data_IF_892948306877
#
_entry.id   IF_892948306877
#
_cell.length_a   1.000
_cell.length_b   1.000
_cell.length_c   1.000
_cell.angle_alpha   90.00
_cell.angle_beta   90.00
_cell.angle_gamma   90.00
#
_symmetry.space_group_name_H-M   'P 1'
#
loop_
_entity.id
_entity.type
_entity.pdbx_description
1 polymer ?
#
# COMPACT_ATOMS: atom_id res chain seq x y z
N UNK A 1 -25.48 -2.37 12.23
CA UNK A 1 -23.77 -2.72 10.97
C UNK A 1 -23.27 -4.51 11.42
N UNK A 2 -22.87 -5.06 10.11
CA UNK A 2 -22.52 -6.17 11.03
C UNK A 2 -20.77 -5.85 10.91
N UNK A 3 -19.75 -6.31 12.32
CA UNK A 3 -18.83 -6.00 12.02
C UNK A 3 -18.05 -7.02 11.43
N UNK A 4 -16.72 -6.88 10.66
CA UNK A 4 -16.01 -7.96 9.99
C UNK A 4 -15.02 -7.94 11.13
N UNK A 5 -15.03 -9.07 11.07
CA UNK A 5 -13.91 -9.33 12.37
C UNK A 5 -12.62 -9.97 11.29
N UNK A 6 -11.66 -9.09 11.57
CA UNK A 6 -10.35 -9.31 10.85
C UNK A 6 -9.27 -10.43 12.24
N UNK A 7 -9.65 -10.11 13.61
CA UNK A 7 -9.35 -10.77 14.79
C UNK A 7 -10.77 -10.55 15.92
N UNK A 8 -11.14 -11.71 15.82
CA UNK A 8 -12.34 -11.77 16.54
C UNK A 8 -11.66 -11.69 18.32
N UNK A 9 -10.68 -11.72 18.54
CA UNK A 9 -10.41 -11.42 19.93
C UNK A 9 -10.03 -9.65 20.05
N UNK A 10 -9.96 -9.38 19.02
CA UNK A 10 -9.24 -7.47 18.91
C UNK A 10 -10.35 -6.68 19.25
N UNK A 11 -9.29 -6.12 19.95
CA UNK A 11 -9.69 -5.09 21.22
C UNK A 11 -9.50 -3.70 21.04
N UNK A 12 -9.92 -3.81 19.20
CA UNK A 12 -10.14 -1.85 18.89
C UNK A 12 -11.27 -2.26 17.43
N UNK A 13 -11.84 -1.34 17.42
CA UNK A 13 -13.02 -1.22 16.28
C UNK A 13 -13.08 -0.41 15.19
N UNK A 14 -12.41 -0.36 14.04
CA UNK A 14 -12.33 0.80 13.15
C UNK A 14 -13.35 0.98 12.40
N UNK A 15 -13.86 2.32 12.28
CA UNK A 15 -14.90 2.67 11.43
C UNK A 15 -14.19 3.08 10.10
N UNK A 16 -14.75 2.87 9.24
CA UNK A 16 -13.94 3.37 7.54
C UNK A 16 -14.78 3.55 6.89
N UNK A 17 -14.04 4.44 5.82
CA UNK A 17 -15.02 5.26 4.82
C UNK A 17 -15.94 6.28 5.65
N UNK A 18 -16.97 6.31 4.40
CA UNK A 18 -17.79 7.35 4.59
C UNK A 18 -18.62 6.55 5.24
N UNK A 19 -19.52 5.26 4.83
CA UNK A 19 -20.64 4.37 5.86
C UNK A 19 -20.05 3.98 6.92
N UNK A 20 -18.90 4.35 7.40
CA UNK A 20 -18.47 4.15 8.81
C UNK A 20 -18.43 2.42 8.77
N UNK A 21 -17.88 1.68 7.96
CA UNK A 21 -18.27 0.37 8.07
C UNK A 21 -17.26 -0.29 8.92
N UNK A 22 -17.73 -1.50 10.10
CA UNK A 22 -16.92 -1.44 11.17
C UNK A 22 -15.73 -3.06 11.07
N UNK A 23 -14.69 -2.90 11.27
CA UNK A 23 -13.68 -3.77 11.00
C UNK A 23 -12.74 -3.76 12.42
N UNK A 24 -13.18 -5.49 13.29
CA UNK A 24 -12.12 -5.13 14.32
C UNK A 24 -10.87 -5.87 13.95
N UNK A 25 -9.71 -5.48 14.96
CA UNK A 25 -8.88 -5.31 14.84
C UNK A 25 -7.82 -5.75 16.14
N UNK A 26 -6.25 -6.06 16.31
CA UNK A 26 -5.61 -6.27 17.30
C UNK A 26 -5.13 -4.95 17.18
N UNK A 27 -5.05 -4.05 18.58
CA UNK A 27 -4.33 -2.59 18.50
C UNK A 27 -2.65 -2.91 18.67
N UNK A 28 -2.39 -4.28 19.45
CA UNK A 28 -1.36 -4.64 19.50
C UNK A 28 -0.61 -5.08 17.72
N UNK A 29 -1.09 -5.60 17.28
CA UNK A 29 -0.69 -6.48 16.13
C UNK A 29 -0.49 -4.76 15.35
N UNK A 30 -2.02 -3.98 14.85
CA UNK A 30 -1.70 -2.79 14.60
C UNK A 30 -0.13 -1.58 14.49
N UNK A 31 -0.19 -1.73 15.97
CA UNK A 31 0.99 -1.17 16.62
C UNK A 31 2.34 -1.54 16.18
N UNK A 32 2.10 -3.15 15.95
CA UNK A 32 3.71 -3.62 15.98
C UNK A 32 4.30 -3.23 14.28
N UNK A 33 2.98 -3.23 13.13
CA UNK A 33 3.27 -2.66 11.97
C UNK A 33 3.38 -1.53 11.41
N UNK A 34 2.99 -0.71 12.84
CA UNK A 34 2.27 1.14 12.10
C UNK A 34 2.91 1.76 13.02
N UNK A 35 4.02 2.69 13.02
CA UNK A 35 4.21 3.68 14.43
C UNK A 35 3.34 4.89 14.20
N UNK A 36 2.05 4.91 13.32
CA UNK A 36 1.36 5.71 13.13
C UNK A 36 0.12 5.16 14.10
N UNK A 37 -0.42 3.98 14.09
CA UNK A 37 -1.06 3.52 14.54
C UNK A 37 -0.40 3.21 15.97
N UNK A 38 0.81 2.97 16.07
CA UNK A 38 1.32 3.06 17.61
C UNK A 38 0.97 3.96 18.07
N UNK A 39 1.22 5.10 17.99
CA UNK A 39 0.97 6.62 18.48
C UNK A 39 -0.74 6.83 18.56
N UNK A 40 -1.65 6.52 17.58
CA UNK A 40 -3.06 6.29 17.52
C UNK A 40 -3.70 5.82 18.54
N UNK A 41 -3.19 5.11 19.08
CA UNK A 41 -3.46 4.16 20.04
C UNK A 41 -2.70 4.24 21.60
N UNK A 42 -1.83 4.92 21.27
CA UNK A 42 -1.08 5.10 22.55
C UNK A 42 -1.39 6.76 23.17
N UNK A 43 -1.73 7.67 22.19
CA UNK A 43 -1.12 9.31 22.61
C UNK A 43 -2.16 9.96 23.14
N UNK A 44 -3.91 8.92 23.48
CA UNK A 44 -4.83 9.67 24.32
C UNK A 44 -6.02 9.96 23.03
N UNK A 45 -6.71 9.37 22.54
CA UNK A 45 -7.94 9.09 22.15
C UNK A 45 -8.40 7.89 23.35
N UNK A 46 -8.69 8.80 24.21
CA UNK A 46 -8.86 8.23 26.13
C UNK A 46 -9.72 9.39 26.81
N UNK A 47 -10.47 10.33 25.51
CA UNK A 47 -11.49 10.99 26.07
C UNK A 47 -12.35 9.76 27.04
N UNK A 48 -12.49 8.94 26.97
CA UNK A 48 -13.34 7.89 27.73
C UNK A 48 -12.80 6.50 28.85
N UNK A 49 -11.25 6.68 28.25
CA UNK A 49 -10.85 5.42 28.99
C UNK A 49 -10.06 4.91 30.17
N UNK A 50 -11.56 5.16 31.10
CA UNK A 50 -11.63 4.53 32.49
C UNK A 50 -11.58 3.04 32.50
N UNK A 51 -12.14 2.43 31.34
CA UNK A 51 -12.40 1.07 31.07
C UNK A 51 -11.09 0.50 30.33
N UNK A 52 -10.71 -0.69 30.89
CA UNK A 52 -9.53 -1.48 30.37
C UNK A 52 -9.96 -2.11 28.62
N UNK A 53 -9.57 -1.19 27.58
CA UNK A 53 -9.91 -1.88 26.38
C UNK A 53 -9.69 -3.30 26.14
N UNK A 54 -10.68 -4.24 25.94
CA UNK A 54 -10.23 -5.36 25.93
C UNK A 54 -11.47 -5.93 24.67
N UNK A 55 -11.63 -7.51 24.73
CA UNK A 55 -12.55 -7.83 23.44
C UNK A 55 -13.88 -8.02 23.84
N UNK A 56 -14.16 -7.98 25.20
CA UNK A 56 -15.56 -7.38 25.29
C UNK A 56 -15.78 -6.73 25.21
N UNK A 57 -14.86 -5.41 25.67
CA UNK A 57 -14.79 -3.87 25.30
C UNK A 57 -14.02 -3.15 24.47
N UNK A 58 -14.06 -3.01 23.34
CA UNK A 58 -13.28 -2.73 22.40
C UNK A 58 -12.92 -1.47 22.16
N UNK A 59 -12.71 -0.29 22.01
CA UNK A 59 -12.39 1.07 21.39
C UNK A 59 -12.25 1.20 19.90
N UNK A 60 -13.64 2.44 20.08
CA UNK A 60 -13.63 2.54 18.72
C UNK A 60 -12.61 3.81 17.97
N UNK A 61 -12.45 3.42 16.69
CA UNK A 61 -11.65 4.75 16.34
C UNK A 61 -12.52 5.03 14.96
N UNK A 62 -12.43 5.91 14.12
CA UNK A 62 -12.87 6.30 12.82
C UNK A 62 -11.95 7.19 12.22
N UNK A 63 -12.27 6.51 10.87
CA UNK A 63 -11.00 6.69 9.09
C UNK A 63 -11.85 6.65 8.39
N UNK A 64 -12.46 7.89 8.14
CA UNK A 64 -13.79 8.21 7.27
C UNK A 64 -12.71 8.17 5.98
N UNK A 65 -12.09 8.91 5.61
CA UNK A 65 -11.14 8.87 4.20
C UNK A 65 -10.83 7.67 4.40
N UNK A 66 -10.72 6.83 4.44
CA UNK A 66 -9.53 5.79 4.03
C UNK A 66 -10.64 4.36 3.34
N UNK A 67 -10.04 4.06 2.24
CA UNK A 67 -10.71 2.63 1.68
C UNK A 67 -11.29 1.74 1.81
N UNK A 68 -11.87 0.89 2.26
CA UNK A 68 -12.63 -0.29 3.03
C UNK A 68 -11.63 -1.36 2.67
N UNK A 69 -11.60 -1.65 1.35
CA UNK A 69 -11.21 -2.60 0.37
C UNK A 69 -9.30 -2.46 0.95
N UNK A 70 -8.82 -1.57 0.70
CA UNK A 70 -7.84 -1.37 1.00
C UNK A 70 -7.41 -1.58 2.03
N UNK A 71 -8.09 -1.44 3.27
CA UNK A 71 -7.58 -1.33 4.80
C UNK A 71 -7.85 -2.81 5.15
N UNK A 72 -9.18 -3.38 4.76
CA UNK A 72 -9.21 -4.44 4.89
C UNK A 72 -8.12 -5.69 4.39
N UNK A 73 -7.46 -5.17 3.27
CA UNK A 73 -6.69 -6.32 2.85
C UNK A 73 -5.36 -5.63 3.55
N UNK A 74 -4.77 -4.57 3.60
CA UNK A 74 -3.82 -4.70 5.30
C UNK A 74 -3.96 -5.12 5.84
N UNK A 75 -5.08 -5.14 6.97
CA UNK A 75 -5.50 -5.81 8.44
C UNK A 75 -5.47 -7.12 8.42
N UNK A 76 -5.67 -8.16 7.13
CA UNK A 76 -5.18 -9.47 6.98
C UNK A 76 -3.60 -9.99 7.15
N UNK A 77 -2.90 -8.76 6.41
CA UNK A 77 -1.66 -9.14 6.24
C UNK A 77 -1.15 -8.33 7.53
N UNK A 78 -1.32 -7.46 7.71
CA UNK A 78 -0.60 -7.13 9.84
C UNK A 78 -1.24 -8.77 10.29
N UNK A 79 -2.27 -9.00 10.79
CA UNK A 79 -3.09 -10.15 10.87
C UNK A 79 -1.93 -11.26 10.66
N UNK A 80 -0.87 -11.26 9.89
CA UNK A 80 -0.34 -12.29 9.37
C UNK A 80 -1.34 -13.67 8.90
N UNK A 81 -2.55 -13.50 8.48
CA UNK A 81 -3.19 -13.75 7.48
C UNK A 81 -3.00 -13.86 5.81
N UNK A 82 -3.13 -14.94 4.83
CA UNK A 82 -2.67 -14.64 3.30
C UNK A 82 -4.34 -13.98 2.96
N UNK A 83 -4.31 -12.53 2.58
CA UNK A 83 -5.17 -11.89 1.82
C UNK A 83 -5.04 -12.46 0.64
N UNK A 84 -6.13 -12.57 -0.09
CA UNK A 84 -6.51 -12.85 -1.22
C UNK A 84 -6.82 -11.45 -2.19
N UNK A 85 -6.26 -11.34 -3.61
CA UNK A 85 -6.87 -10.02 -3.93
C UNK A 85 -8.33 -10.24 -4.18
N UNK A 86 -8.99 -9.24 -4.16
CA UNK A 86 -10.28 -8.80 -4.50
C UNK A 86 -10.68 -9.27 -5.94
N UNK A 87 -11.79 -10.08 -6.16
CA UNK A 87 -12.00 -10.55 -7.74
C UNK A 87 -11.77 -9.30 -8.83
N UNK A 88 -12.04 -8.19 -8.50
CA UNK A 88 -12.05 -6.52 -8.90
C UNK A 88 -11.01 -5.97 -8.38
N UNK A 89 -9.52 -6.67 -7.82
CA UNK A 89 -8.43 -5.90 -7.68
C UNK A 89 -7.37 -5.59 -9.24
N UNK A 90 -7.66 -4.20 -9.47
CA UNK A 90 -6.63 -3.32 -10.58
C UNK A 90 -5.49 -3.18 -9.66
N UNK A 91 -4.57 -2.23 -11.19
CA UNK A 91 -3.46 -1.29 -10.44
C UNK A 91 -4.24 0.10 -9.77
N UNK A 92 -5.50 0.40 -9.67
CA UNK A 92 -5.91 1.16 -9.03
C UNK A 92 -6.11 1.08 -7.67
N UNK A 93 -6.64 -0.51 -7.14
CA UNK A 93 -6.63 -0.76 -5.86
C UNK A 93 -5.61 -0.65 -5.42
N UNK A 94 -4.32 -1.32 -5.96
CA UNK A 94 -2.60 -1.23 -5.30
C UNK A 94 -2.31 -0.07 -5.04
N UNK A 95 -2.62 1.30 -6.08
CA UNK A 95 -2.28 2.26 -5.76
C UNK A 95 -2.98 2.71 -4.31
N UNK A 96 -4.19 3.14 -3.81
CA UNK A 96 -4.80 2.72 -2.70
C UNK A 96 -4.25 1.90 -1.39
N UNK A 97 -3.45 1.04 -1.79
CA UNK A 97 -3.48 -0.33 -0.71
C UNK A 97 -1.59 0.50 -0.25
N UNK A 98 -1.07 1.22 -1.82
CA UNK A 98 -0.01 1.47 -1.73
C UNK A 98 -0.04 2.77 -0.81
N UNK A 99 -1.00 3.87 -0.92
CA UNK A 99 -1.21 4.95 -0.30
C UNK A 99 -1.70 4.95 0.91
N UNK A 100 -2.18 3.75 1.70
CA UNK A 100 -2.10 3.65 3.15
C UNK A 100 -1.06 2.91 3.24
N UNK A 101 -0.29 1.90 2.99
CA UNK A 101 1.03 1.99 3.58
C UNK A 101 1.92 2.56 3.59
N UNK A 102 1.59 4.13 3.01
CA UNK A 102 2.38 5.17 3.17
C UNK A 102 2.06 6.17 3.82
N UNK A 103 0.91 6.38 4.50
CA UNK A 103 -0.24 7.17 5.25
C UNK A 103 0.27 6.40 6.80
N UNK A 104 0.56 5.11 7.22
CA UNK A 104 0.16 4.68 8.06
C UNK A 104 2.03 4.17 8.19
N UNK A 105 2.99 4.35 7.38
CA UNK A 105 3.76 3.96 7.40
C UNK A 105 4.05 2.77 8.13
N UNK A 106 3.50 1.84 6.97
CA UNK A 106 3.95 0.45 7.72
C UNK A 106 5.38 -0.12 7.29
N UNK A 107 5.82 -1.24 7.49
CA UNK A 107 7.51 -1.79 8.19
C UNK A 107 7.59 -2.26 6.61
N UNK A 108 8.70 -2.59 6.27
CA UNK A 108 9.68 -3.17 4.83
C UNK A 108 8.95 -4.79 4.72
N UNK A 109 8.67 -5.07 5.24
CA UNK A 109 8.25 -6.91 5.02
C UNK A 109 6.98 -6.43 4.52
N UNK A 110 5.87 -5.45 4.82
CA UNK A 110 4.75 -5.25 3.84
C UNK A 110 4.79 -5.10 2.85
N UNK A 111 5.84 -4.20 2.35
CA UNK A 111 6.05 -3.70 1.15
C UNK A 111 6.09 -4.87 0.05
N UNK A 112 7.20 -5.93 0.34
CA UNK A 112 7.08 -6.99 -0.33
C UNK A 112 6.43 -7.98 -0.70
N UNK A 113 4.85 -7.71 0.37
CA UNK A 113 3.59 -8.59 -0.12
C UNK A 113 2.65 -7.76 -1.08
N UNK A 114 3.02 -6.01 -0.76
CA UNK A 114 2.06 -5.55 -1.51
C UNK A 114 2.46 -5.47 -3.04
N UNK A 115 4.07 -5.76 -3.53
CA UNK A 115 4.53 -5.57 -4.46
C UNK A 115 4.67 -7.23 -5.38
N UNK A 116 4.05 -8.04 -4.62
CA UNK A 116 4.18 -9.35 -5.42
C UNK A 116 2.87 -9.80 -6.47
N UNK A 117 2.05 -8.79 -6.42
CA UNK A 117 0.94 -9.04 -7.65
C UNK A 117 1.57 -8.06 -8.64
N UNK A 118 1.91 -7.22 -8.39
CA UNK A 118 2.06 -5.98 -9.86
C UNK A 118 3.07 -6.70 -10.76
N UNK A 119 3.82 -7.66 -10.42
CA UNK A 119 4.85 -8.45 -11.38
C UNK A 119 3.26 -8.72 -12.58
N UNK A 120 2.34 -9.05 -12.51
CA UNK A 120 1.07 -10.03 -13.35
C UNK A 120 0.86 -8.77 -13.85
N UNK A 121 1.24 -7.51 -13.66
CA UNK A 121 0.03 -6.80 -13.89
C UNK A 121 1.30 -6.07 -15.85
N UNK A 122 2.90 -5.75 -15.16
CA UNK A 122 3.58 -5.24 -15.71
C UNK A 122 4.00 -5.50 -17.13
N UNK A 123 3.31 -6.68 -17.12
CA UNK A 123 3.78 -7.11 -19.22
C UNK A 123 3.06 -6.63 -20.03
N UNK A 124 1.69 -6.34 -19.37
CA UNK A 124 0.86 -5.78 -20.62
C UNK A 124 0.38 -4.61 -19.89
N UNK A 125 0.66 -3.85 -19.67
CA UNK A 125 0.08 -2.71 -18.57
C UNK A 125 0.16 -1.95 -20.02
N UNK A 126 -1.00 -0.95 -19.95
CA UNK A 126 -1.29 0.09 -20.85
C UNK A 126 -0.21 1.32 -20.48
N UNK A 127 0.51 2.01 -20.67
CA UNK A 127 1.30 3.33 -20.15
C UNK A 127 0.65 4.31 -18.87
N UNK A 128 -0.50 4.50 -19.18
CA UNK A 128 -1.30 4.79 -17.67
C UNK A 128 -1.09 4.00 -16.71
N UNK A 129 -1.17 2.72 -16.87
CA UNK A 129 -0.77 1.33 -15.82
C UNK A 129 0.90 2.38 -15.50
N UNK A 130 1.68 1.63 -16.19
CA UNK A 130 2.53 1.76 -15.93
C UNK A 130 3.48 2.98 -15.33
N UNK A 131 2.61 4.43 -15.45
CA UNK A 131 2.94 5.64 -14.56
C UNK A 131 2.39 5.07 -13.44
N UNK A 132 1.58 4.39 -12.67
CA UNK A 132 0.74 3.98 -11.81
C UNK A 132 1.99 3.36 -10.81
N UNK A 133 2.64 2.24 -11.66
CA UNK A 133 3.28 1.22 -11.02
C UNK A 133 4.22 1.79 -11.12
N UNK A 134 5.01 2.47 -11.74
CA UNK A 134 6.09 3.11 -11.08
C UNK A 134 5.78 4.21 -9.79
N UNK A 135 4.56 4.67 -9.95
CA UNK A 135 4.73 5.50 -8.10
C UNK A 135 4.64 4.53 -7.20
N UNK A 136 3.92 3.38 -7.47
CA UNK A 136 3.03 2.17 -6.31
C UNK A 136 4.79 1.88 -5.99
N UNK A 137 5.88 1.37 -7.06
CA UNK A 137 7.43 1.36 -6.33
C UNK A 137 8.16 2.47 -5.85
N UNK A 138 8.07 3.55 -6.25
CA UNK A 138 8.74 4.45 -5.57
C UNK A 138 8.11 4.62 -4.12
N UNK A 139 7.05 4.63 -3.56
CA UNK A 139 6.32 4.57 -2.41
C UNK A 139 6.56 3.49 -1.77
N UNK A 140 6.81 2.32 -2.13
CA UNK A 140 7.08 0.62 -1.69
C UNK A 140 8.62 0.59 -1.25
N UNK A 141 9.32 1.73 -1.81
CA UNK A 141 10.99 1.59 -1.90
C UNK A 141 11.06 0.40 -2.63
N UNK A 142 10.56 -0.10 -3.86
CA UNK A 142 10.66 -1.18 -4.27
C UNK A 142 11.46 -0.91 -6.04
N UNK A 143 13.20 -1.15 -5.29
CA UNK A 143 13.87 -0.54 -6.16
C UNK A 143 14.36 -1.58 -7.57
N UNK A 144 13.54 -2.88 -7.23
CA UNK A 144 13.50 -3.74 -8.38
C UNK A 144 12.15 -3.52 -9.54
N UNK A 145 11.52 -3.23 -8.75
CA UNK A 145 9.79 -3.07 -9.39
C UNK A 145 9.98 -1.78 -10.05
N UNK A 146 10.82 -0.71 -9.58
CA UNK A 146 11.18 0.62 -10.28
C UNK A 146 11.54 0.65 -11.07
N UNK A 147 12.84 -0.18 -11.23
CA UNK A 147 13.85 -0.18 -12.24
C UNK A 147 13.20 -0.83 -13.51
N UNK A 148 12.37 -2.48 -13.38
CA UNK A 148 11.65 -2.95 -14.22
C UNK A 148 10.39 -1.62 -14.88
N UNK A 149 9.65 -1.27 -14.25
CA UNK A 149 8.84 -0.10 -14.74
C UNK A 149 9.01 0.59 -15.50
N UNK A 150 10.39 1.42 -14.90
CA UNK A 150 10.94 2.24 -15.85
C UNK A 150 11.35 2.20 -16.75
N UNK A 151 12.00 0.99 -17.07
CA UNK A 151 12.64 0.25 -18.21
C UNK A 151 11.67 0.01 -19.12
N UNK A 152 10.50 -0.55 -19.01
CA UNK A 152 9.54 -0.41 -19.88
C UNK A 152 8.20 0.57 -20.37
N UNK A 153 8.41 1.84 -19.90
CA UNK A 153 8.19 2.81 -20.13
C UNK A 153 9.29 3.81 -21.13
N UNK A 154 10.44 3.26 -20.89
CA UNK A 154 11.13 4.04 -22.01
C UNK A 154 11.44 3.40 -23.33
N UNK A 155 11.33 1.66 -23.29
CA UNK A 155 11.00 0.83 -24.00
C UNK A 155 9.48 1.00 -24.88
N UNK A 156 8.56 1.37 -24.31
CA UNK A 156 7.40 1.05 -24.96
C UNK A 156 7.23 2.98 -25.73
N UNK A 157 7.87 3.79 -25.19
CA UNK A 157 7.79 5.32 -25.56
C UNK A 157 7.84 5.42 -26.92
N UNK A 158 6.90 5.87 -27.78
CA UNK A 158 7.35 5.65 -29.16
C UNK A 158 8.49 6.88 -29.90
N UNK A 159 9.16 7.84 -29.24
CA UNK A 159 10.02 8.65 -29.13
C UNK A 159 11.21 8.16 -29.12
N UNK A 160 11.63 8.27 -30.51
CA UNK A 160 13.21 7.55 -30.82
C UNK A 160 14.27 8.60 -29.99
N UNK A 161 14.90 7.65 -29.15
CA UNK A 161 15.88 8.30 -28.30
C UNK A 161 16.73 9.15 -29.05
N UNK A 162 17.26 8.58 -30.36
CA UNK A 162 17.79 9.34 -31.18
C UNK A 162 17.44 10.80 -31.87
N UNK A 163 15.86 11.36 -31.34
CA UNK A 163 15.40 12.55 -31.41
C UNK A 163 16.26 13.61 -30.41
N UNK A 164 16.88 12.95 -29.50
CA UNK A 164 16.95 13.64 -28.14
C UNK A 164 18.68 13.86 -27.93
N UNK A 165 19.51 14.52 -28.48
CA UNK A 165 20.86 14.69 -28.20
C UNK A 165 21.11 15.10 -27.30
N UNK A 166 20.57 16.05 -26.86
CA UNK A 166 21.20 16.36 -25.27
C UNK A 166 20.83 15.26 -23.98
N UNK A 167 20.04 14.36 -24.14
CA UNK A 167 20.18 12.61 -23.31
C UNK A 167 21.57 11.99 -23.64
N UNK A 168 22.01 11.76 -25.18
CA UNK A 168 22.74 10.84 -25.22
C UNK A 168 24.64 11.29 -25.03
N UNK A 169 23.94 12.24 -24.64
CA UNK A 169 25.39 13.29 -23.89
C UNK A 169 25.81 13.47 -22.92
N UNK A 170 25.19 12.92 -21.95
CA UNK A 170 25.04 12.85 -20.37
C UNK A 170 26.31 12.04 -19.50
N UNK A 171 27.17 12.94 -19.10
CA UNK A 171 28.64 11.76 -18.82
C UNK A 171 28.25 10.53 -17.89
N UNK A 172 26.67 10.55 -17.44
CA UNK A 172 26.85 9.47 -16.41
C UNK A 172 25.87 7.94 -17.86
N UNK A 173 25.70 8.56 -19.04
CA UNK A 173 25.47 6.98 -19.89
C UNK A 173 26.09 6.36 -20.64
N UNK A 174 26.42 5.10 -20.23
CA UNK A 174 27.41 3.96 -20.31
C UNK A 174 27.86 4.59 -22.23
N UNK A 175 29.11 4.56 -23.03
CA UNK A 175 29.16 4.41 -24.29
C UNK A 175 28.91 2.99 -24.74
N UNK A 176 29.08 2.05 -24.06
CA UNK A 176 28.40 0.76 -25.02
C UNK A 176 26.98 0.77 -25.24
N UNK A 177 26.17 1.73 -24.90
CA UNK A 177 24.69 1.55 -25.51
C UNK A 177 24.73 2.69 -26.97
N UNK A 178 26.03 3.28 -27.35
CA UNK A 178 26.34 3.94 -28.71
C UNK A 178 26.46 2.73 -29.58
N UNK A 179 25.58 1.82 -30.42
CA UNK A 179 25.53 0.98 -31.44
C UNK A 179 26.39 1.51 -32.67
N UNK A 180 27.05 0.70 -33.21
CA UNK A 180 28.35 1.71 -34.34
C UNK A 180 27.26 1.91 -35.43
#
# INVERSE_FOLDING_TARGET
MATVDIDPAGDVIVEIGEELERVRVSSKTMSLTSPVFRAMFNSGFREGLTAQTSSSNPSTISLPDDDLAAFLYLGKIMHFQKPELPPEADIEFLEKVTGMYDKYQFTTPIAHIVEAPLDQFIRSAAMTDLYRILFIAYLLDAPQLFSTTSWEILITHPISFESMPAMMEHPSISTTLRGE
#
